data_IF_184994945012
#
_entry.id   IF_184994945012
#
_cell.length_a   1.000
_cell.length_b   1.000
_cell.length_c   1.000
_cell.angle_alpha   90.00
_cell.angle_beta   90.00
_cell.angle_gamma   90.00
#
_symmetry.space_group_name_H-M   'P 1'
#
loop_
_entity.id
_entity.type
_entity.pdbx_description
1 polymer ?
#
# COMPACT_ATOMS: atom_id res chain seq x y z
N UNK A 1 25.85 45.57 -33.61
CA UNK A 1 26.11 43.90 -34.13
C UNK A 1 26.55 43.57 -32.69
N UNK A 2 25.38 42.62 -31.65
CA UNK A 2 24.28 41.91 -32.23
C UNK A 2 23.71 41.41 -30.96
N UNK A 3 22.15 42.12 -31.36
CA UNK A 3 20.82 41.51 -30.58
C UNK A 3 20.42 41.48 -29.18
N UNK A 4 19.28 42.15 -28.56
CA UNK A 4 18.21 41.25 -28.47
C UNK A 4 18.52 40.89 -26.97
N UNK A 5 17.96 41.30 -26.24
CA UNK A 5 16.74 39.93 -24.81
C UNK A 5 16.35 41.00 -23.97
N UNK A 6 15.06 41.47 -24.45
CA UNK A 6 13.73 41.90 -23.38
C UNK A 6 13.99 41.43 -22.50
N UNK A 7 14.59 41.14 -20.61
CA UNK A 7 14.35 41.36 -19.74
C UNK A 7 13.39 41.21 -19.32
N UNK A 8 12.29 40.39 -18.98
CA UNK A 8 11.52 40.13 -17.97
C UNK A 8 11.72 41.21 -16.66
N UNK A 9 10.94 42.55 -16.70
CA UNK A 9 11.11 43.61 -14.99
C UNK A 9 10.49 41.99 -14.13
N UNK A 10 11.24 41.49 -13.20
CA UNK A 10 10.93 41.24 -12.16
C UNK A 10 10.91 42.19 -11.09
N UNK A 11 9.20 42.70 -10.96
CA UNK A 11 9.27 43.42 -9.31
C UNK A 11 9.33 42.82 -8.32
N UNK A 12 10.59 42.50 -8.05
CA UNK A 12 11.18 42.35 -6.75
C UNK A 12 11.12 43.62 -5.81
N UNK A 13 9.76 43.67 -5.38
CA UNK A 13 9.79 44.86 -4.29
C UNK A 13 10.73 44.33 -2.82
N UNK A 14 11.67 44.90 -2.78
CA UNK A 14 12.61 44.88 -1.50
C UNK A 14 11.90 44.98 -0.57
N UNK A 15 10.86 44.03 0.06
CA UNK A 15 10.48 44.83 2.03
C UNK A 15 10.92 43.94 2.41
N UNK A 16 11.85 43.73 3.55
CA UNK A 16 12.42 43.57 4.42
C UNK A 16 11.93 42.26 5.82
N UNK A 17 10.81 42.51 5.79
CA UNK A 17 10.25 41.38 6.87
C UNK A 17 9.03 40.97 6.19
N UNK A 18 9.02 39.53 6.62
CA UNK A 18 8.17 38.61 6.09
C UNK A 18 8.53 37.67 4.65
N UNK A 19 9.03 36.75 4.98
CA UNK A 19 9.30 35.50 4.01
C UNK A 19 7.91 34.93 3.85
N UNK A 20 6.55 35.52 3.79
CA UNK A 20 5.90 34.74 3.13
C UNK A 20 5.46 34.76 1.86
N UNK A 21 5.43 34.05 0.91
CA UNK A 21 4.58 33.90 -0.49
C UNK A 21 3.47 33.40 -0.58
N UNK A 22 2.37 34.44 0.16
CA UNK A 22 0.79 33.84 0.27
C UNK A 22 0.42 33.43 -1.64
N UNK A 23 0.54 32.41 -1.95
CA UNK A 23 -0.66 32.33 -3.51
C UNK A 23 -1.84 32.98 -3.26
N UNK A 24 -2.37 33.52 -4.28
CA UNK A 24 -3.56 33.96 -4.24
C UNK A 24 -4.24 32.84 -4.85
N UNK A 25 -5.15 32.63 -3.81
CA UNK A 25 -6.14 31.63 -3.73
C UNK A 25 -7.25 32.50 -4.34
N UNK A 26 -7.42 32.30 -5.59
CA UNK A 26 -8.34 32.77 -6.94
C UNK A 26 -9.64 31.43 -6.48
N UNK A 27 -10.32 31.68 -6.58
CA UNK A 27 -11.30 30.63 -6.64
C UNK A 27 -11.31 29.47 -5.34
N UNK A 28 -12.45 28.85 -5.00
CA UNK A 28 -12.51 27.82 -3.87
C UNK A 28 -12.64 26.56 -4.58
N UNK A 29 -11.50 26.42 -4.96
CA UNK A 29 -10.92 25.09 -5.91
C UNK A 29 -11.24 23.65 -4.86
N UNK A 30 -12.08 23.25 -5.53
CA UNK A 30 -12.52 21.63 -4.42
C UNK A 30 -11.20 20.89 -4.66
N UNK A 31 -10.91 20.61 -2.88
CA UNK A 31 -9.99 19.68 -2.64
C UNK A 31 -10.08 18.28 -2.92
N UNK A 32 -9.55 17.72 -4.08
CA UNK A 32 -10.00 16.42 -4.70
C UNK A 32 -9.21 15.04 -3.35
N UNK A 33 -9.13 14.14 -2.74
CA UNK A 33 -8.61 13.30 -1.84
C UNK A 33 -7.57 12.40 -3.04
N UNK A 34 -6.58 11.99 -3.01
CA UNK A 34 -6.02 11.09 -3.58
C UNK A 34 -6.55 9.59 -3.19
N UNK A 35 -6.68 8.65 -3.65
CA UNK A 35 -6.96 7.11 -4.07
C UNK A 35 -5.88 6.38 -4.01
N UNK A 36 -5.62 6.27 -3.07
CA UNK A 36 -4.08 5.27 -3.15
C UNK A 36 -4.20 3.76 -3.25
N UNK A 37 -3.69 2.80 -4.08
CA UNK A 37 -3.26 1.67 -4.33
C UNK A 37 -1.48 1.40 -4.37
N UNK A 38 -1.16 -0.15 -3.23
CA UNK A 38 -0.19 -0.67 -3.57
C UNK A 38 -0.05 -1.80 -3.85
N UNK A 39 0.61 -2.21 -5.45
CA UNK A 39 0.72 -3.17 -6.24
C UNK A 39 2.20 -4.16 -5.73
N UNK A 40 1.99 -5.31 -5.55
CA UNK A 40 2.84 -6.64 -5.49
C UNK A 40 3.97 -6.54 -6.59
N UNK A 41 5.51 -6.23 -6.52
CA UNK A 41 6.15 -7.32 -7.31
C UNK A 41 5.81 -8.21 -8.41
N UNK A 42 6.27 -7.99 -9.68
CA UNK A 42 6.03 -8.97 -10.89
C UNK A 42 6.60 -9.91 -10.35
N UNK A 43 6.59 -11.26 -10.35
CA UNK A 43 7.26 -13.02 -9.88
C UNK A 43 8.37 -13.12 -10.98
N UNK A 44 7.76 -12.74 -12.10
CA UNK A 44 9.06 -12.87 -13.33
C UNK A 44 10.30 -11.62 -12.97
N UNK A 45 10.03 -10.46 -11.90
CA UNK A 45 11.09 -9.60 -11.54
C UNK A 45 11.85 -10.36 -10.39
N UNK A 46 11.33 -11.18 -9.39
CA UNK A 46 11.84 -11.40 -8.46
C UNK A 46 11.95 -13.16 -8.79
N UNK A 47 11.75 -14.02 -9.93
CA UNK A 47 12.84 -15.14 -10.34
C UNK A 47 13.63 -14.42 -10.99
N UNK A 48 14.26 -13.40 -11.57
CA UNK A 48 14.92 -13.45 -12.67
C UNK A 48 15.80 -12.42 -12.47
N UNK A 49 15.96 -11.58 -11.35
CA UNK A 49 17.17 -10.74 -10.79
C UNK A 49 17.20 -10.60 -8.93
N UNK A 50 16.31 -10.84 -8.39
CA UNK A 50 16.09 -11.66 -7.22
C UNK A 50 15.94 -10.41 -6.18
N UNK A 51 15.04 -8.94 -6.92
CA UNK A 51 14.40 -8.26 -6.81
C UNK A 51 13.07 -8.26 -6.67
N UNK A 52 13.11 -7.38 -6.13
CA UNK A 52 11.01 -6.71 -5.63
C UNK A 52 10.49 -5.55 -5.57
N UNK A 53 9.78 -4.69 -7.11
CA UNK A 53 9.55 -3.65 -6.98
C UNK A 53 8.16 -3.68 -6.43
N UNK A 54 7.84 -2.75 -5.43
CA UNK A 54 6.40 -2.24 -4.81
C UNK A 54 6.52 -1.09 -5.90
N UNK A 55 5.10 -0.97 -6.35
CA UNK A 55 4.39 0.38 -6.95
C UNK A 55 3.10 1.06 -6.13
N UNK A 56 3.38 1.92 -5.76
CA UNK A 56 2.26 2.88 -5.01
C UNK A 56 1.61 4.21 -6.41
N UNK A 57 0.60 4.09 -6.22
CA UNK A 57 0.15 4.68 -6.87
C UNK A 57 -1.51 5.71 -6.27
N UNK A 58 -1.36 6.99 -6.02
CA UNK A 58 -2.04 7.67 -6.03
C UNK A 58 -2.57 8.35 -6.72
N UNK A 59 -4.23 8.36 -7.16
CA UNK A 59 -4.46 8.85 -8.38
C UNK A 59 -5.94 9.69 -8.26
N UNK A 60 -6.08 10.32 -9.25
CA UNK A 60 -7.72 11.36 -9.04
C UNK A 60 -7.14 12.16 -8.01
N UNK A 61 -6.38 12.71 -7.60
CA UNK A 61 -6.48 14.06 -6.50
C UNK A 61 -6.18 15.21 -7.29
N UNK A 62 -6.42 16.38 -6.60
CA UNK A 62 -6.66 17.71 -6.75
C UNK A 62 -6.14 18.49 -5.81
N UNK A 63 -5.51 19.40 -5.41
CA UNK A 63 -4.39 20.17 -6.93
C UNK A 63 -3.38 19.18 -6.67
N UNK A 64 -2.38 19.29 -7.50
CA UNK A 64 -1.09 18.60 -7.97
C UNK A 64 -0.50 18.50 -6.41
N UNK A 65 -0.79 19.09 -5.34
CA UNK A 65 0.43 18.80 -4.18
C UNK A 65 0.69 18.13 -3.54
N UNK A 66 1.30 16.99 -4.13
CA UNK A 66 0.99 15.31 -3.44
C UNK A 66 2.45 15.17 -2.83
N UNK A 67 2.59 13.92 -1.64
CA UNK A 67 3.54 13.64 -1.29
C UNK A 67 3.80 12.31 -1.18
N UNK A 68 4.45 11.37 -1.75
CA UNK A 68 4.56 9.80 -1.44
C UNK A 68 5.65 9.57 -0.56
N UNK A 69 4.86 8.97 0.48
CA UNK A 69 6.70 8.39 1.07
C UNK A 69 6.02 6.97 1.68
N UNK A 70 7.25 6.14 1.86
CA UNK A 70 7.29 4.47 2.12
C UNK A 70 7.67 4.31 3.61
N UNK A 71 7.07 3.49 4.12
CA UNK A 71 7.50 3.04 5.32
C UNK A 71 7.26 1.25 5.46
N UNK A 72 8.35 0.96 6.43
CA UNK A 72 8.53 -0.40 6.25
C UNK A 72 8.51 -0.99 7.87
N UNK A 73 7.58 -1.50 8.42
CA UNK A 73 7.52 -2.27 9.57
C UNK A 73 7.22 -1.04 10.42
N UNK A 74 6.41 0.15 10.15
CA UNK A 74 6.37 1.59 10.99
C UNK A 74 7.55 2.50 10.37
N UNK A 75 8.83 2.24 9.92
CA UNK A 75 10.05 2.69 10.28
C UNK A 75 9.38 3.66 8.46
N UNK A 76 10.21 4.79 8.47
CA UNK A 76 10.23 5.41 7.25
C UNK A 76 11.36 5.24 6.34
N UNK A 77 11.13 4.64 5.26
CA UNK A 77 12.14 4.59 3.99
C UNK A 77 12.41 5.29 3.19
N UNK A 78 13.73 5.39 2.63
CA UNK A 78 14.46 6.39 1.73
C UNK A 78 14.98 5.72 0.92
N UNK A 79 15.92 4.45 1.18
CA UNK A 79 16.76 3.76 0.02
C UNK A 79 16.35 3.26 -0.83
N UNK A 80 15.98 2.90 -2.06
CA UNK A 80 15.61 2.23 -3.14
C UNK A 80 14.05 2.74 -3.93
N UNK A 81 13.51 4.09 -2.97
CA UNK A 81 12.49 4.73 -3.05
C UNK A 81 12.65 5.49 -4.45
N UNK A 82 12.43 5.68 -5.30
CA UNK A 82 11.92 6.39 -6.48
C UNK A 82 10.82 6.90 -7.16
N UNK A 83 10.48 8.30 -6.53
CA UNK A 83 9.53 8.96 -6.80
C UNK A 83 9.19 9.46 -8.27
N UNK A 84 7.81 9.70 -8.99
CA UNK A 84 7.98 10.09 -10.07
C UNK A 84 7.89 11.55 -10.05
N UNK A 85 8.89 12.60 -10.98
CA UNK A 85 9.54 13.94 -10.74
C UNK A 85 8.09 14.52 -10.75
N UNK A 86 7.33 14.42 -11.40
CA UNK A 86 6.35 15.37 -11.75
C UNK A 86 4.77 14.32 -11.39
N UNK A 87 3.60 14.54 -11.20
CA UNK A 87 2.18 14.68 -11.54
C UNK A 87 2.04 14.03 -12.57
N UNK A 88 1.35 12.93 -13.15
CA UNK A 88 0.45 13.23 -14.42
C UNK A 88 -0.66 13.23 -14.30
N UNK A 89 -0.87 14.39 -15.48
CA UNK A 89 -2.09 14.60 -15.30
C UNK A 89 -3.08 13.74 -16.25
N UNK A 90 -4.54 13.59 -15.69
CA UNK A 90 -5.26 12.79 -15.79
C UNK A 90 -6.38 13.11 -16.15
N UNK A 91 -7.11 14.04 -17.22
CA UNK A 91 -8.19 15.05 -17.60
C UNK A 91 -8.36 16.07 -16.41
N UNK A 92 -9.12 16.41 -15.71
CA UNK A 92 -9.06 17.56 -14.41
C UNK A 92 -8.39 16.95 -13.50
N UNK A 93 -7.86 15.70 -13.20
CA UNK A 93 -7.27 15.02 -12.42
C UNK A 93 -5.69 14.75 -12.04
N UNK A 94 -4.72 14.55 -10.80
CA UNK A 94 -3.71 13.88 -11.00
C UNK A 94 -3.39 12.75 -10.33
N UNK A 95 -2.10 12.29 -10.92
CA UNK A 95 -1.80 10.82 -10.63
C UNK A 95 0.06 10.92 -10.17
N UNK A 96 -0.07 10.51 -9.34
CA UNK A 96 1.37 10.12 -8.62
C UNK A 96 2.02 8.70 -8.45
N UNK A 97 3.16 8.14 -8.95
CA UNK A 97 3.54 7.16 -8.65
C UNK A 97 4.99 6.82 -7.97
N UNK A 98 5.38 6.16 -7.07
CA UNK A 98 6.46 5.91 -6.24
C UNK A 98 6.58 4.18 -6.10
N UNK A 99 8.27 4.41 -6.84
CA UNK A 99 8.27 2.69 -6.88
C UNK A 99 9.19 2.56 -5.42
N UNK A 100 9.46 1.40 -4.76
CA UNK A 100 9.94 0.80 -3.73
C UNK A 100 10.72 -0.34 -4.04
N UNK A 101 12.02 -0.21 -4.62
CA UNK A 101 12.66 -1.29 -5.16
C UNK A 101 13.82 -2.19 -3.52
N UNK A 102 13.02 -3.12 -3.44
CA UNK A 102 13.94 -4.34 -2.21
C UNK A 102 14.48 -4.99 -2.52
N UNK A 103 15.01 -5.95 -2.40
CA UNK A 103 15.33 -7.22 -2.18
C UNK A 103 14.45 -8.29 -1.97
N UNK A 104 14.39 -9.69 -2.86
CA UNK A 104 13.42 -10.21 -2.76
C UNK A 104 12.94 -11.09 -1.24
N UNK A 105 14.30 -11.28 -0.64
CA UNK A 105 14.08 -11.78 0.57
C UNK A 105 13.38 -11.26 1.69
N UNK A 106 13.46 -9.80 1.30
CA UNK A 106 12.24 -8.79 2.65
C UNK A 106 10.89 -9.07 2.10
N UNK A 107 10.31 -9.04 0.84
CA UNK A 107 9.49 -9.41 0.33
C UNK A 107 8.73 -10.45 0.56
N UNK A 108 9.90 -11.55 0.85
CA UNK A 108 8.89 -13.03 1.00
C UNK A 108 9.00 -13.41 2.46
N UNK A 109 8.88 -12.13 3.41
CA UNK A 109 9.11 -12.50 4.83
C UNK A 109 7.58 -11.66 4.94
N UNK A 110 6.74 -12.38 5.40
CA UNK A 110 5.45 -12.13 6.07
C UNK A 110 4.99 -11.00 6.95
N UNK A 111 5.83 -11.27 8.04
CA UNK A 111 6.22 -10.27 8.77
C UNK A 111 6.80 -8.96 8.71
N UNK A 112 6.72 -8.89 7.47
CA UNK A 112 7.14 -7.71 6.67
C UNK A 112 5.98 -6.61 6.52
N UNK A 113 5.85 -5.46 6.74
CA UNK A 113 4.64 -4.83 6.31
C UNK A 113 5.21 -3.58 5.29
N UNK A 114 4.57 -2.99 4.74
CA UNK A 114 5.01 -2.66 3.43
C UNK A 114 3.69 -1.28 3.21
N UNK A 115 4.54 0.28 3.94
CA UNK A 115 2.88 0.90 3.99
C UNK A 115 3.48 2.17 2.96
N UNK A 116 2.36 2.58 1.89
CA UNK A 116 2.49 3.91 1.79
C UNK A 116 2.11 4.93 2.22
N UNK A 117 2.29 6.03 2.19
CA UNK A 117 1.90 7.49 2.84
C UNK A 117 1.56 8.30 1.96
N UNK A 118 0.46 8.89 1.27
CA UNK A 118 0.12 9.97 0.86
C UNK A 118 0.00 11.15 1.65
N UNK A 119 0.22 12.24 1.55
CA UNK A 119 0.62 13.59 2.38
C UNK A 119 0.31 14.87 0.88
N UNK A 120 -1.05 15.01 1.48
CA UNK A 120 -1.90 16.28 1.01
C UNK A 120 -1.98 17.56 1.89
N UNK A 121 -2.47 18.40 1.57
CA UNK A 121 -3.09 19.84 1.84
C UNK A 121 -4.47 19.63 1.90
N UNK A 122 -5.02 19.81 3.16
CA UNK A 122 -6.69 19.48 2.57
C UNK A 122 -7.20 20.63 3.79
N UNK A 123 -8.11 21.49 3.91
CA UNK A 123 -8.73 22.56 4.32
C UNK A 123 -7.66 23.17 5.65
N UNK A 124 -6.69 23.70 5.01
CA UNK A 124 -5.26 24.08 6.00
C UNK A 124 -4.82 23.24 6.95
N UNK A 125 -4.99 22.16 6.46
CA UNK A 125 -4.79 20.72 6.91
C UNK A 125 -3.98 20.09 6.54
N UNK A 126 -2.50 19.26 7.26
CA UNK A 126 -1.93 18.56 6.49
C UNK A 126 -2.77 16.95 6.54
N UNK A 127 -3.31 16.17 5.41
CA UNK A 127 -3.73 15.22 5.58
C UNK A 127 -3.10 13.92 5.14
N UNK A 128 -3.34 12.86 5.15
CA UNK A 128 -2.91 11.77 4.94
C UNK A 128 -3.47 10.53 4.61
N UNK A 129 -3.28 9.70 3.95
CA UNK A 129 -3.85 8.67 3.74
C UNK A 129 -2.86 7.49 3.15
N UNK A 130 -3.28 6.49 3.63
CA UNK A 130 -2.34 5.13 3.20
C UNK A 130 -2.64 3.62 3.37
N UNK A 131 -1.57 3.14 2.80
CA UNK A 131 -2.60 1.59 2.50
C UNK A 131 -1.34 0.95 3.05
N UNK A 132 -1.57 -0.03 3.07
CA UNK A 132 -0.44 -0.97 2.98
C UNK A 132 -0.83 -2.62 2.80
N UNK A 133 0.19 -3.62 2.44
CA UNK A 133 0.71 -4.92 1.91
C UNK A 133 1.48 -5.42 3.12
N UNK A 134 1.39 -6.63 3.27
CA UNK A 134 2.08 -7.45 3.80
C UNK A 134 3.17 -8.63 3.20
N UNK A 135 4.49 -8.31 3.36
CA UNK A 135 5.39 -9.66 2.30
C UNK A 135 4.53 -10.90 2.16
N UNK A 136 4.59 -11.71 0.80
CA UNK A 136 4.11 -12.88 0.86
C UNK A 136 5.35 -13.57 1.06
N UNK A 137 4.53 -14.66 1.90
CA UNK A 137 5.93 -15.72 2.45
C UNK A 137 6.50 -16.81 1.03
N UNK A 138 5.54 -16.45 0.17
CA UNK A 138 6.01 -17.60 -0.86
C UNK A 138 5.27 -19.22 -0.55
N UNK A 139 4.79 -19.45 -1.53
CA UNK A 139 5.58 -20.93 -1.70
C UNK A 139 6.65 -21.01 -2.17
N UNK A 140 7.58 -21.10 -1.57
CA UNK A 140 8.70 -21.39 -1.95
C UNK A 140 8.48 -22.45 -3.11
N UNK A 141 9.07 -22.38 -4.44
CA UNK A 141 8.56 -23.64 -5.29
C UNK A 141 9.51 -24.18 -4.85
N UNK A 142 9.59 -25.25 -4.03
CA UNK A 142 9.53 -26.84 -4.03
C UNK A 142 8.29 -27.54 -3.97
N UNK A 143 8.26 -28.01 -4.85
CA UNK A 143 7.04 -29.01 -5.24
C UNK A 143 6.52 -29.28 -4.40
N UNK A 144 5.28 -29.05 -3.99
CA UNK A 144 4.07 -29.81 -2.81
C UNK A 144 3.64 -28.52 -1.63
N UNK A 145 2.01 -28.56 -1.61
CA UNK A 145 1.57 -27.60 -0.02
C UNK A 145 1.67 -26.29 -0.48
N UNK A 146 0.71 -25.44 -1.47
CA UNK A 146 0.25 -24.15 -1.31
C UNK A 146 -0.80 -24.50 0.31
N UNK A 147 0.09 -23.84 1.03
CA UNK A 147 -1.09 -23.51 2.48
C UNK A 147 -1.62 -22.54 2.20
N UNK A 148 -3.33 -22.85 2.13
CA UNK A 148 -4.06 -21.81 2.18
C UNK A 148 -4.03 -20.79 3.54
N UNK A 149 -3.12 -19.16 2.97
CA UNK A 149 -3.47 -18.18 4.18
C UNK A 149 -5.05 -17.78 4.49
N UNK A 150 -5.58 -18.62 5.47
CA UNK A 150 -6.57 -18.32 5.58
C UNK A 150 -7.02 -16.59 5.86
N UNK A 151 -8.13 -16.51 5.23
CA UNK A 151 -8.65 -15.35 5.16
C UNK A 151 -9.18 -15.21 6.33
N UNK A 152 -8.81 -14.47 7.55
CA UNK A 152 -9.91 -14.26 8.49
C UNK A 152 -10.75 -13.80 8.51
N UNK A 153 -12.20 -14.31 7.84
CA UNK A 153 -13.51 -13.49 7.95
C UNK A 153 -13.91 -13.70 9.40
N UNK A 154 -13.62 -12.01 9.48
CA UNK A 154 -15.03 -11.41 10.94
C UNK A 154 -16.55 -12.57 10.36
N UNK A 155 -16.55 -13.22 11.65
CA UNK A 155 -17.52 -14.03 12.10
C UNK A 155 -17.66 -14.09 13.32
N UNK A 156 -18.15 -12.60 13.92
CA UNK A 156 -18.47 -12.87 15.02
C UNK A 156 -19.67 -13.29 15.80
N UNK A 157 -19.49 -13.78 17.11
CA UNK A 157 -20.82 -14.36 17.76
C UNK A 157 -20.87 -15.40 17.10
N UNK A 158 -20.23 -16.34 18.71
CA UNK A 158 -21.45 -17.51 19.32
C UNK A 158 -20.48 -18.69 19.81
N UNK A 159 -19.78 -18.84 21.13
CA UNK A 159 -19.67 -20.19 22.10
C UNK A 159 -19.56 -19.68 23.24
N UNK A 160 -20.52 -19.61 24.10
CA UNK A 160 -20.57 -19.85 25.67
C UNK A 160 -22.05 -20.70 25.57
N UNK A 161 -22.05 -21.58 26.25
CA UNK A 161 -21.22 -22.62 27.49
C UNK A 161 -20.93 -23.92 26.97
N UNK A 162 -19.87 -24.73 27.65
CA UNK A 162 -19.52 -25.86 27.86
C UNK A 162 -20.43 -26.62 29.07
N UNK A 163 -21.27 -27.42 28.76
CA UNK A 163 -21.49 -28.43 30.07
C UNK A 163 -21.51 -29.63 29.45
N UNK A 164 -20.71 -29.96 29.67
CA UNK A 164 -20.30 -31.90 29.88
C UNK A 164 -21.00 -32.08 30.70
N UNK A 165 -22.53 -32.91 30.07
CA UNK A 165 -22.97 -34.00 30.90
C UNK A 165 -22.45 -35.11 30.61
N UNK A 166 -21.96 -35.83 31.71
CA UNK A 166 -21.60 -37.38 31.99
C UNK A 166 -22.52 -37.56 31.90
N UNK A 167 -23.35 -38.56 31.31
CA UNK A 167 -24.04 -40.26 31.07
C UNK A 167 -23.09 -40.99 30.49
N UNK A 168 -23.23 -42.23 31.84
CA UNK A 168 -22.77 -43.37 31.83
C UNK A 168 -23.50 -44.32 31.89
N UNK A 169 -24.34 -44.85 30.39
CA UNK A 169 -25.18 -46.00 30.02
C UNK A 169 -24.36 -47.05 29.57
N UNK A 170 -23.87 -47.96 30.17
CA UNK A 170 -23.51 -49.10 29.37
C UNK A 170 -24.58 -49.74 28.43
N UNK A 171 -24.35 -50.33 27.31
CA UNK A 171 -24.84 -52.01 26.75
C UNK A 171 -24.19 -52.40 25.71
N UNK A 172 -23.75 -52.91 25.83
CA UNK A 172 -23.29 -54.61 24.98
C UNK A 172 -23.59 -54.29 23.60
N UNK A 173 -22.17 -54.72 22.66
CA UNK A 173 -22.60 -55.77 21.53
C UNK A 173 -22.90 -55.03 19.81
N UNK A 174 -21.46 -55.77 19.01
CA UNK A 174 -22.02 -56.17 17.92
C UNK A 174 -22.21 -55.43 16.53
N UNK A 175 -20.83 -55.80 15.34
CA UNK A 175 -20.90 -56.13 14.33
C UNK A 175 -21.34 -54.84 13.16
N UNK A 176 -20.48 -54.25 12.34
CA UNK A 176 -19.80 -55.23 11.59
C UNK A 176 -18.75 -54.42 10.85
N UNK A 177 -17.72 -54.56 10.48
CA UNK A 177 -16.84 -54.43 9.57
C UNK A 177 -16.92 -54.23 8.28
N UNK A 178 -17.28 -53.41 7.72
CA UNK A 178 -17.93 -53.71 6.20
C UNK A 178 -16.70 -51.98 5.69
N UNK A 179 -15.57 -53.12 4.81
CA UNK A 179 -15.47 -52.66 3.73
C UNK A 179 -15.84 -52.09 2.41
N UNK A 180 -15.96 -51.24 1.81
CA UNK A 180 -14.36 -50.92 0.86
C UNK A 180 -14.61 -49.78 -0.08
N UNK A 181 -12.99 -49.00 0.63
CA UNK A 181 -12.57 -48.79 -0.55
C UNK A 181 -12.96 -48.07 -1.28
N UNK A 182 -12.53 -46.60 -1.44
CA UNK A 182 -11.78 -46.15 -2.81
C UNK A 182 -11.31 -44.88 -2.38
N UNK A 183 -10.23 -44.72 -2.52
CA UNK A 183 -8.88 -43.42 -2.02
C UNK A 183 -9.02 -42.41 -3.21
N UNK A 184 -9.43 -41.46 -2.93
CA UNK A 184 -8.42 -39.62 -3.62
C UNK A 184 -7.32 -39.97 -3.01
#
# INVERSE_FOLDING_TARGET
IIKILTRYFWLCTRNRRSRSCSVPHGKNEEIIPPAVAIFSPSKQEIQQKSKATLVCLASGFYPDHLTLRWRVNGVERTEGVGTDESSTKNGSTYSLTSRLRIPAWQWFDPANRFECVASFFQNETMQSMQKFIHGDAGCALREGTCGFSRKENFASSLRQLSVCIFIPALLTLNTTCGRYLLCE
#
